data_IF_109224307106
#
_entry.id   IF_109224307106
#
_cell.length_a   1.000
_cell.length_b   1.000
_cell.length_c   1.000
_cell.angle_alpha   90.00
_cell.angle_beta   90.00
_cell.angle_gamma   90.00
#
_symmetry.space_group_name_H-M   'P 1'
#
loop_
_entity.id
_entity.type
_entity.pdbx_description
1 polymer ?
#
# COMPACT_ATOMS: atom_id res chain seq x y z
N UNK A 1 -16.96 60.23 -22.83
CA UNK A 1 -17.83 59.74 -22.45
C UNK A 1 -18.30 59.39 -20.77
N UNK A 2 -18.57 60.35 -20.69
CA UNK A 2 -18.54 60.20 -18.78
C UNK A 2 -19.04 58.99 -17.87
N UNK A 3 -18.49 57.74 -17.78
CA UNK A 3 -19.34 56.29 -17.20
C UNK A 3 -19.76 57.39 -15.49
N UNK A 4 -21.05 57.63 -15.39
CA UNK A 4 -21.88 58.08 -14.39
C UNK A 4 -21.16 57.61 -12.70
N UNK A 5 -21.25 58.01 -11.96
CA UNK A 5 -20.63 56.95 -10.49
C UNK A 5 -22.18 55.69 -9.74
N UNK A 6 -23.12 55.91 -10.89
CA UNK A 6 -24.01 55.27 -10.58
C UNK A 6 -23.68 54.04 -10.82
N UNK A 7 -23.11 53.44 -11.96
CA UNK A 7 -23.05 52.65 -12.69
C UNK A 7 -22.05 51.89 -12.19
N UNK A 8 -20.66 52.87 -11.46
CA UNK A 8 -19.57 51.52 -10.87
C UNK A 8 -20.19 51.08 -9.90
N UNK A 9 -21.57 52.01 -8.92
CA UNK A 9 -21.38 51.33 -7.34
C UNK A 9 -22.62 50.10 -7.97
N UNK A 10 -23.03 50.16 -8.77
CA UNK A 10 -23.74 48.69 -9.71
C UNK A 10 -23.32 47.35 -9.60
N UNK A 11 -21.79 48.00 -10.37
CA UNK A 11 -20.71 46.56 -10.75
C UNK A 11 -20.58 46.08 -9.77
N UNK A 12 -19.75 46.88 -9.08
CA UNK A 12 -19.43 46.60 -7.56
C UNK A 12 -20.67 46.25 -6.47
N UNK A 13 -21.56 46.12 -6.97
CA UNK A 13 -22.83 45.79 -5.84
C UNK A 13 -23.15 43.61 -6.59
N UNK A 14 -22.68 43.62 -7.66
CA UNK A 14 -22.82 42.67 -8.65
C UNK A 14 -21.86 41.69 -8.13
N UNK A 15 -20.98 42.19 -8.42
CA UNK A 15 -19.58 41.48 -8.35
C UNK A 15 -19.56 41.19 -6.42
N UNK A 16 -19.97 41.79 -5.98
CA UNK A 16 -20.06 41.48 -4.46
C UNK A 16 -20.95 40.30 -4.36
N UNK A 17 -21.93 40.49 -5.12
CA UNK A 17 -23.03 39.25 -4.84
C UNK A 17 -22.70 38.09 -5.38
N UNK A 18 -22.11 38.12 -6.47
CA UNK A 18 -21.63 36.85 -7.25
C UNK A 18 -20.64 36.15 -6.39
N UNK A 19 -19.61 36.97 -6.00
CA UNK A 19 -18.52 36.57 -4.91
C UNK A 19 -18.74 35.76 -3.49
N UNK A 20 -20.28 36.56 -3.12
CA UNK A 20 -20.85 36.17 -1.54
C UNK A 20 -21.77 34.35 -2.14
N UNK A 21 -22.02 34.33 -3.75
CA UNK A 21 -23.12 33.39 -3.98
C UNK A 21 -22.14 32.11 -4.46
N UNK A 22 -20.89 32.48 -4.92
CA UNK A 22 -19.74 31.56 -5.18
C UNK A 22 -19.42 30.77 -4.33
N UNK A 23 -18.99 31.73 -3.26
CA UNK A 23 -18.57 31.33 -1.57
C UNK A 23 -19.68 30.63 -0.94
N UNK A 24 -21.02 30.41 -0.93
CA UNK A 24 -22.19 29.53 -0.25
C UNK A 24 -22.26 28.15 -1.20
N UNK A 25 -21.52 28.05 -3.05
CA UNK A 25 -21.68 27.06 -3.30
C UNK A 25 -21.40 25.78 -1.93
N UNK A 26 -22.24 25.01 -1.71
CA UNK A 26 -21.52 23.67 -0.66
C UNK A 26 -20.83 23.16 -1.39
N UNK A 27 -19.33 22.80 -1.01
CA UNK A 27 -18.52 22.16 -1.32
C UNK A 27 -19.01 20.60 -1.10
N UNK A 28 -19.62 19.70 -1.95
CA UNK A 28 -19.61 18.23 -1.19
C UNK A 28 -18.38 17.84 -1.33
N UNK A 29 -17.65 17.76 -0.32
CA UNK A 29 -16.89 16.63 0.38
C UNK A 29 -17.64 15.43 0.10
N UNK A 30 -16.98 14.88 -1.15
CA UNK A 30 -17.50 13.22 -0.95
C UNK A 30 -16.54 12.77 -0.01
N UNK A 31 -17.63 11.81 0.89
CA UNK A 31 -17.38 11.48 2.15
C UNK A 31 -16.56 9.79 2.13
N UNK A 32 -15.33 10.28 1.83
CA UNK A 32 -14.39 9.39 1.79
C UNK A 32 -14.71 8.54 3.00
N UNK A 33 -15.47 7.19 3.07
CA UNK A 33 -15.83 6.31 3.58
C UNK A 33 -14.66 5.54 4.06
N UNK A 34 -13.53 6.08 5.12
CA UNK A 34 -12.72 5.15 5.88
C UNK A 34 -12.92 3.96 6.00
N UNK A 35 -14.04 3.00 5.65
CA UNK A 35 -13.56 2.00 6.31
C UNK A 35 -14.09 1.41 4.56
N UNK A 36 -12.64 1.18 3.54
CA UNK A 36 -12.89 0.09 2.91
C UNK A 36 -13.50 -1.50 3.14
N UNK A 37 -14.06 -1.49 2.18
CA UNK A 37 -15.04 -3.26 2.64
C UNK A 37 -13.67 -4.39 2.02
N UNK A 38 -12.34 -3.91 1.15
CA UNK A 38 -11.86 -4.91 0.49
C UNK A 38 -10.71 -3.97 0.66
N UNK A 39 -9.33 -4.27 0.88
CA UNK A 39 -8.02 -3.74 0.80
C UNK A 39 -7.12 -5.20 -0.24
N UNK A 40 -6.76 -4.19 -0.94
CA UNK A 40 -6.01 -5.28 -2.25
C UNK A 40 -4.49 -4.64 -1.95
N UNK A 41 -3.21 -4.96 -1.78
CA UNK A 41 -2.09 -5.04 -1.57
C UNK A 41 -1.46 -6.14 -2.60
N UNK A 42 -0.63 -5.22 -3.45
CA UNK A 42 -0.54 -5.60 -4.91
C UNK A 42 1.25 -5.59 -4.65
N UNK A 43 1.88 -6.51 -4.58
CA UNK A 43 3.84 -6.45 -4.26
C UNK A 43 3.72 -7.41 -5.83
N UNK A 44 4.63 -6.32 -6.53
CA UNK A 44 5.33 -6.89 -7.80
C UNK A 44 6.80 -7.29 -7.76
N UNK A 45 7.26 -8.14 -7.97
CA UNK A 45 8.25 -8.76 -7.47
C UNK A 45 9.97 -8.40 -8.30
N UNK A 46 10.82 -7.84 -8.23
CA UNK A 46 11.08 -7.04 -9.01
C UNK A 46 10.96 -5.83 -9.38
N UNK A 47 10.12 -5.26 -9.31
CA UNK A 47 9.52 -4.21 -10.21
C UNK A 47 10.44 -2.49 -10.05
N UNK A 48 11.12 -2.45 -10.33
CA UNK A 48 11.73 -1.25 -10.50
C UNK A 48 10.62 0.13 -10.94
N UNK A 49 11.19 1.35 -9.96
CA UNK A 49 10.41 2.59 -9.97
C UNK A 49 9.88 3.32 -11.35
N UNK A 50 11.10 2.95 -12.10
CA UNK A 50 11.52 3.71 -13.26
C UNK A 50 10.57 3.14 -14.77
N UNK A 51 10.18 1.72 -14.52
CA UNK A 51 9.35 1.18 -15.56
C UNK A 51 8.21 1.86 -15.70
N UNK A 52 7.30 2.66 -14.26
CA UNK A 52 6.15 2.91 -15.07
C UNK A 52 6.37 4.48 -15.72
N UNK A 53 7.51 4.99 -15.20
CA UNK A 53 7.57 6.23 -16.66
C UNK A 53 8.01 5.86 -18.01
N UNK A 54 9.09 5.04 -17.81
CA UNK A 54 9.47 4.56 -19.20
C UNK A 54 9.18 3.90 -20.13
N UNK A 55 7.72 2.60 -19.34
CA UNK A 55 6.86 2.85 -20.17
C UNK A 55 5.42 2.92 -20.33
N UNK A 56 4.93 4.49 -19.82
CA UNK A 56 3.59 5.40 -19.03
C UNK A 56 2.76 4.73 -20.35
N UNK A 57 3.67 5.34 -21.80
CA UNK A 57 2.72 5.13 -23.09
C UNK A 57 1.61 4.07 -23.65
N UNK A 58 2.98 2.86 -23.24
CA UNK A 58 3.05 1.49 -23.43
C UNK A 58 1.39 0.95 -22.87
N UNK A 59 1.04 1.86 -21.68
CA UNK A 59 0.07 1.08 -20.56
C UNK A 59 -1.33 1.35 -21.28
N UNK A 60 -2.48 0.45 -20.95
CA UNK A 60 -3.49 1.11 -21.18
C UNK A 60 -4.52 1.66 -19.89
N UNK A 61 -5.31 2.23 -20.11
CA UNK A 61 -6.45 2.57 -19.65
C UNK A 61 -6.64 2.36 -18.06
N UNK A 62 -6.74 1.25 -17.89
CA UNK A 62 -7.51 0.28 -16.80
C UNK A 62 -6.61 -0.21 -16.00
N UNK A 63 -4.98 -0.28 -16.27
CA UNK A 63 -4.20 -0.78 -15.51
C UNK A 63 -2.83 0.06 -14.50
N UNK A 64 -2.29 0.40 -14.95
CA UNK A 64 -1.25 1.27 -14.04
C UNK A 64 -1.31 2.83 -14.24
N UNK A 65 -2.11 3.17 -15.45
CA UNK A 65 -2.50 4.08 -15.64
C UNK A 65 -3.91 4.88 -14.87
N UNK A 66 -4.44 3.82 -14.59
CA UNK A 66 -6.04 4.17 -13.25
C UNK A 66 -4.63 4.26 -12.18
N UNK A 67 -3.84 3.86 -12.19
CA UNK A 67 -3.30 3.85 -10.69
C UNK A 67 -2.49 4.91 -10.81
N UNK A 68 -1.81 5.55 -11.46
CA UNK A 68 -0.93 7.05 -11.92
C UNK A 68 -1.98 8.08 -11.96
N UNK A 69 -2.72 7.95 -12.54
CA UNK A 69 -3.53 9.29 -13.09
C UNK A 69 -4.95 9.43 -12.20
N UNK A 70 -4.98 8.41 -11.23
CA UNK A 70 -6.61 8.61 -9.92
C UNK A 70 -5.99 8.27 -8.49
N UNK A 71 -4.62 7.57 -8.32
CA UNK A 71 -4.25 7.01 -7.32
C UNK A 71 -3.29 8.22 -6.61
N UNK A 72 -2.63 8.03 -5.38
CA UNK A 72 -1.61 8.90 -4.68
C UNK A 72 -0.53 8.28 -5.25
N UNK A 73 0.63 8.35 -5.67
CA UNK A 73 2.20 8.18 -6.73
C UNK A 73 3.16 8.44 -5.65
N UNK A 74 3.88 7.74 -5.08
CA UNK A 74 5.05 8.52 -4.07
C UNK A 74 6.31 7.92 -5.56
N UNK A 75 6.80 9.10 -6.05
CA UNK A 75 8.17 8.39 -7.23
C UNK A 75 9.24 8.04 -5.80
N UNK A 76 9.75 9.14 -4.66
CA UNK A 76 10.71 8.96 -4.20
C UNK A 76 10.18 8.13 -2.91
N UNK A 77 10.23 6.49 -3.44
CA UNK A 77 9.73 5.67 -2.28
C UNK A 77 10.75 4.69 -2.15
N UNK A 78 11.43 4.49 -1.27
CA UNK A 78 12.97 3.82 -1.23
C UNK A 78 12.72 2.80 -0.10
N UNK A 79 13.36 1.51 0.02
CA UNK A 79 13.57 1.13 1.00
C UNK A 79 14.87 1.57 1.98
N UNK A 80 14.89 1.91 3.23
CA UNK A 80 15.56 2.53 3.97
C UNK A 80 16.74 1.57 4.66
N UNK A 81 17.03 0.10 3.54
CA UNK A 81 17.92 -1.09 4.45
C UNK A 81 18.57 -1.04 3.16
N UNK A 82 19.46 -2.11 3.43
CA UNK A 82 20.53 -2.87 2.56
C UNK A 82 20.49 -4.39 1.92
N UNK A 83 19.48 -5.25 2.94
CA UNK A 83 19.09 -6.26 2.48
C UNK A 83 17.86 -6.13 1.53
N UNK A 84 17.42 -5.44 0.40
CA UNK A 84 16.52 -4.97 -0.74
C UNK A 84 16.50 -7.21 -1.20
N UNK A 85 16.03 -8.12 -0.84
CA UNK A 85 15.83 -9.20 -0.70
C UNK A 85 14.44 -9.55 -0.77
N UNK A 86 13.47 -10.44 -1.40
CA UNK A 86 12.28 -11.03 -0.94
C UNK A 86 11.77 -10.77 0.15
N UNK A 87 12.60 -11.59 0.74
CA UNK A 87 11.53 -11.86 2.12
C UNK A 87 11.56 -10.58 3.33
N UNK A 88 12.95 -10.21 2.96
CA UNK A 88 12.68 -8.83 4.05
C UNK A 88 12.26 -7.57 3.24
N UNK A 89 11.90 -7.88 2.38
CA UNK A 89 11.08 -6.90 1.49
C UNK A 89 9.47 -6.66 1.96
N UNK A 90 9.20 -8.19 1.58
CA UNK A 90 7.66 -8.15 1.93
C UNK A 90 7.15 -8.49 3.49
N UNK A 91 8.45 -8.63 4.95
CA UNK A 91 8.43 -8.79 5.99
C UNK A 91 8.15 -6.98 6.58
N UNK A 92 8.94 -6.40 5.74
CA UNK A 92 8.67 -4.94 6.09
C UNK A 92 7.70 -4.11 5.55
N UNK A 93 7.06 -4.67 4.53
CA UNK A 93 6.00 -4.18 4.01
C UNK A 93 5.05 -4.68 4.66
N UNK A 94 4.85 -5.70 4.90
CA UNK A 94 3.20 -6.17 5.77
C UNK A 94 3.14 -5.54 7.58
N UNK A 95 4.59 -5.15 7.57
CA UNK A 95 4.64 -5.10 9.60
C UNK A 95 5.27 -3.83 10.06
N UNK A 96 5.81 -2.91 8.75
CA UNK A 96 5.73 -1.53 9.19
C UNK A 96 7.66 -1.60 9.73
N UNK A 97 8.17 -2.85 10.49
CA UNK A 97 9.09 -2.44 10.85
C UNK A 97 10.05 -2.76 9.95
N UNK A 98 11.80 -2.54 10.38
CA UNK A 98 12.88 -3.45 9.65
C UNK A 98 13.30 -4.17 10.21
N UNK A 99 14.50 -5.22 9.52
CA UNK A 99 14.77 -6.62 9.90
C UNK A 99 15.22 -6.54 11.84
N UNK A 100 15.49 -5.64 12.04
CA UNK A 100 15.76 -5.92 13.73
C UNK A 100 14.42 -5.81 14.72
N UNK A 101 13.37 -5.36 13.81
CA UNK A 101 11.91 -5.66 14.57
C UNK A 101 11.03 -6.89 13.71
N UNK A 102 11.32 -7.13 12.84
CA UNK A 102 10.18 -8.61 12.32
C UNK A 102 10.76 -9.63 12.51
N UNK A 103 12.23 -9.60 12.47
CA UNK A 103 13.29 -11.20 12.80
C UNK A 103 14.02 -11.44 11.42
N UNK A 104 13.02 -11.42 9.86
CA UNK A 104 13.40 -11.36 8.97
C UNK A 104 14.85 -10.66 8.39
N UNK A 105 15.70 -11.58 8.08
CA UNK A 105 17.33 -10.62 7.47
C UNK A 105 17.40 -10.64 5.86
N UNK A 106 16.81 -12.14 5.69
CA UNK A 106 17.06 -12.80 4.27
C UNK A 106 16.04 -13.93 3.73
N UNK A 107 15.98 -13.88 2.71
CA UNK A 107 15.33 -15.48 2.25
C UNK A 107 15.82 -16.66 2.94
N UNK A 108 16.93 -16.99 3.11
CA UNK A 108 17.74 -18.03 3.91
C UNK A 108 18.88 -17.69 4.62
N UNK A 109 19.27 -18.45 5.84
CA UNK A 109 20.57 -17.89 6.51
C UNK A 109 21.00 -19.55 6.82
N UNK A 110 21.75 -19.17 7.27
CA UNK A 110 22.62 -20.49 8.24
C UNK A 110 21.97 -20.83 9.98
N UNK A 111 21.56 -21.82 9.73
CA UNK A 111 20.94 -22.36 11.18
C UNK A 111 21.67 -23.03 11.83
N UNK A 112 22.71 -22.28 13.11
CA UNK A 112 23.50 -22.99 13.84
C UNK A 112 23.36 -24.18 14.28
N UNK A 113 21.69 -24.38 15.02
CA UNK A 113 21.48 -25.55 15.43
C UNK A 113 21.34 -26.80 14.68
N UNK A 114 20.67 -26.51 13.77
CA UNK A 114 20.16 -27.08 12.35
C UNK A 114 21.61 -27.71 11.57
N UNK A 115 22.40 -27.06 11.28
CA UNK A 115 23.70 -26.89 10.81
C UNK A 115 23.98 -27.29 9.25
N UNK A 116 22.63 -26.33 8.92
CA UNK A 116 22.77 -26.01 7.76
C UNK A 116 21.77 -24.45 7.21
N UNK A 117 21.75 -24.73 5.68
CA UNK A 117 20.84 -23.40 5.30
C UNK A 117 19.32 -23.65 5.57
N UNK A 118 18.81 -22.58 6.09
CA UNK A 118 17.01 -22.85 6.44
C UNK A 118 16.89 -21.44 4.99
N UNK A 119 15.70 -21.65 4.91
CA UNK A 119 14.70 -20.49 4.62
C UNK A 119 13.77 -19.69 5.23
N UNK A 120 13.34 -18.34 4.91
CA UNK A 120 12.64 -17.82 5.55
C UNK A 120 11.24 -18.64 6.62
N UNK A 121 10.81 -19.47 5.88
CA UNK A 121 9.60 -20.05 5.73
C UNK A 121 9.65 -21.41 6.57
N UNK A 122 10.92 -21.97 6.68
CA UNK A 122 10.42 -23.29 6.33
C UNK A 122 10.30 -23.90 7.69
N UNK A 123 9.41 -24.38 8.28
CA UNK A 123 9.06 -25.31 9.35
C UNK A 123 9.27 -26.94 9.50
N UNK A 124 10.05 -27.30 9.99
CA UNK A 124 10.21 -28.23 9.86
C UNK A 124 8.79 -29.36 10.92
N UNK A 125 8.32 -28.57 11.73
CA UNK A 125 6.73 -29.01 12.37
C UNK A 125 5.78 -28.83 11.86
N UNK A 126 5.65 -28.65 10.18
CA UNK A 126 4.62 -28.59 9.30
C UNK A 126 4.83 -29.37 8.28
N UNK A 127 3.89 -29.76 7.23
CA UNK A 127 3.36 -30.35 6.38
C UNK A 127 2.75 -29.65 5.20
N UNK A 128 3.22 -29.95 4.14
CA UNK A 128 2.76 -29.63 2.83
C UNK A 128 0.99 -30.23 2.48
N UNK A 129 -0.22 -29.01 2.75
CA UNK A 129 -1.38 -29.56 2.19
C UNK A 129 -1.56 -29.79 1.15
N UNK A 130 -2.32 -31.12 0.45
CA UNK A 130 -3.25 -30.81 -0.68
C UNK A 130 -1.84 -31.75 -2.10
N UNK A 131 -0.83 -31.95 -1.22
CA UNK A 131 0.02 -33.04 -1.77
C UNK A 131 0.42 -34.33 -1.24
N UNK A 132 0.58 -35.32 -1.94
CA UNK A 132 0.75 -36.68 -1.98
C UNK A 132 2.25 -36.49 -1.47
N UNK A 133 2.47 -37.14 -0.17
CA UNK A 133 3.63 -37.91 0.54
C UNK A 133 3.75 -37.09 2.08
N UNK A 134 5.51 -36.90 2.34
CA UNK A 134 5.94 -36.79 4.01
C UNK A 134 6.66 -35.21 3.37
N UNK A 135 5.84 -34.40 3.07
CA UNK A 135 7.22 -33.21 2.55
C UNK A 135 7.19 -31.73 3.42
N UNK A 136 8.22 -31.72 4.40
CA UNK A 136 8.05 -30.46 4.95
C UNK A 136 7.39 -28.88 4.37
N UNK A 137 6.29 -28.89 5.53
CA UNK A 137 5.85 -27.58 5.11
C UNK A 137 6.29 -25.92 5.41
N UNK A 138 5.78 -24.94 5.35
CA UNK A 138 6.22 -23.34 5.52
C UNK A 138 5.04 -22.80 6.65
N UNK A 139 5.52 -21.97 7.06
CA UNK A 139 4.29 -21.45 8.19
C UNK A 139 5.41 -20.08 8.44
N UNK A 140 4.82 -19.04 9.03
CA UNK A 140 5.37 -17.56 9.87
C UNK A 140 6.50 -17.93 10.93
N UNK A 141 6.52 -18.66 11.29
CA UNK A 141 6.86 -18.59 12.76
C UNK A 141 8.21 -17.92 12.91
N UNK A 142 8.91 -17.61 11.60
CA UNK A 142 9.93 -16.68 12.13
C UNK A 142 10.10 -15.38 12.14
N UNK A 143 8.83 -14.63 11.56
CA UNK A 143 7.96 -13.65 11.74
C UNK A 143 7.79 -13.09 13.25
N UNK A 144 8.46 -12.14 13.93
CA UNK A 144 8.23 -11.65 15.15
C UNK A 144 7.64 -10.82 15.25
N UNK A 145 7.30 -10.00 13.98
CA UNK A 145 5.84 -8.92 14.68
C UNK A 145 4.81 -8.98 13.66
N UNK A 146 3.88 -8.68 14.08
CA UNK A 146 2.42 -8.41 13.57
C UNK A 146 2.26 -7.99 12.31
N UNK A 147 1.59 -8.48 11.47
CA UNK A 147 0.99 -8.02 10.15
C UNK A 147 -0.20 -6.98 10.10
N UNK A 148 -0.02 -6.49 9.33
CA UNK A 148 -1.16 -5.17 8.87
C UNK A 148 -2.65 -6.60 9.22
N UNK A 149 -2.51 -7.65 8.46
CA UNK A 149 -3.31 -8.23 8.52
C UNK A 149 -3.88 -9.09 9.76
N UNK A 150 -2.76 -9.26 10.22
CA UNK A 150 -2.80 -9.55 11.87
C UNK A 150 -3.86 -8.65 12.97
N UNK A 151 -3.34 -7.55 12.70
CA UNK A 151 -3.85 -6.39 13.06
C UNK A 151 -5.28 -5.85 12.90
N UNK A 152 -5.79 -5.87 11.81
CA UNK A 152 -6.97 -6.13 10.83
C UNK A 152 -7.76 -6.96 11.22
N UNK A 153 -7.62 -8.24 11.44
CA UNK A 153 -7.95 -9.96 12.65
C UNK A 153 -8.40 -9.29 13.42
N UNK A 154 -7.44 -9.18 14.71
CA UNK A 154 -7.73 -8.50 16.04
C UNK A 154 -8.54 -7.34 16.17
N UNK A 155 -8.32 -6.32 15.78
CA UNK A 155 -9.43 -5.05 15.23
C UNK A 155 -10.70 -5.59 14.99
N UNK A 156 -11.13 -6.14 14.34
CA UNK A 156 -12.47 -6.82 13.62
C UNK A 156 -12.75 -7.73 14.47
N UNK A 157 -12.34 -8.65 15.37
CA UNK A 157 -12.55 -9.54 16.57
C UNK A 157 -12.45 -10.86 15.80
N UNK A 158 -12.09 -11.23 14.12
CA UNK A 158 -11.95 -11.99 13.97
C UNK A 158 -12.83 -12.21 12.63
N UNK A 159 -13.42 -10.98 12.49
CA UNK A 159 -14.67 -10.59 11.46
C UNK A 159 -13.87 -10.61 10.52
N UNK A 160 -12.66 -9.81 9.90
CA UNK A 160 -11.93 -9.86 8.67
C UNK A 160 -11.30 -11.06 8.24
N UNK A 161 -11.49 -11.41 7.41
CA UNK A 161 -11.12 -12.06 6.16
C UNK A 161 -9.68 -12.11 5.40
N UNK A 162 -8.36 -12.41 6.00
CA UNK A 162 -6.96 -11.94 5.01
C UNK A 162 -6.90 -13.35 4.32
N UNK A 163 -6.48 -13.04 3.22
CA UNK A 163 -6.17 -13.87 2.27
C UNK A 163 -4.27 -13.20 1.54
N UNK A 164 -3.21 -13.78 1.60
CA UNK A 164 -2.26 -14.33 0.87
C UNK A 164 -2.30 -15.28 -0.60
N UNK A 165 -2.12 -14.63 -1.80
CA UNK A 165 -1.69 -15.73 -2.87
C UNK A 165 -0.44 -15.78 -3.25
#
# INVERSE_FOLDING_TARGET
>A
MRCSPRSAASFVLIVALFCYFVSSAPIWASAYNGHPKLVVVIVIDQFRGDYLERYRDQFGDAGFRLLLDHGAYFANCNYDYANTRTAPGHSTLFTGAYSNGHGIAANEWWDQKKKRMVTSVEDDATKLVGVTGDKTGASPHNLLADTLGDELKLATQGKARIFGI
#
